data_IF_836837681450
#
_entry.id   IF_836837681450
#
_cell.length_a   1.000
_cell.length_b   1.000
_cell.length_c   1.000
_cell.angle_alpha   90.00
_cell.angle_beta   90.00
_cell.angle_gamma   90.00
#
_symmetry.space_group_name_H-M   'P 1'
#
loop_
_entity.id
_entity.type
_entity.pdbx_description
1 polymer ?
#
# COMPACT_ATOMS: atom_id res chain seq x y z
N UNK A 1 2.02 36.90 41.17
CA UNK A 1 3.39 36.52 40.57
C UNK A 1 2.52 35.83 39.16
N UNK A 2 1.59 36.17 38.46
CA UNK A 2 2.50 37.26 37.22
C UNK A 2 3.69 35.97 36.64
N UNK A 3 2.95 35.38 35.28
CA UNK A 3 2.32 35.98 34.23
C UNK A 3 2.02 35.47 32.85
N UNK A 4 0.77 35.06 32.34
CA UNK A 4 0.68 35.30 31.13
C UNK A 4 1.33 35.43 30.20
N UNK A 5 1.52 35.06 29.18
CA UNK A 5 2.31 35.74 27.70
C UNK A 5 1.62 35.66 26.42
N UNK A 6 0.68 35.73 26.19
CA UNK A 6 0.04 36.38 25.10
C UNK A 6 1.46 37.02 24.21
N UNK A 7 1.03 36.60 22.59
CA UNK A 7 1.97 37.13 21.49
C UNK A 7 1.00 36.81 20.71
N UNK A 8 0.90 37.95 20.38
CA UNK A 8 -0.41 38.27 19.16
C UNK A 8 0.39 39.41 18.23
N UNK A 9 0.17 39.56 17.21
CA UNK A 9 1.17 40.33 16.34
C UNK A 9 1.84 39.46 14.82
N UNK A 10 1.68 39.50 13.74
CA UNK A 10 1.12 40.46 12.81
C UNK A 10 0.27 40.34 11.68
N UNK A 11 -0.30 40.76 10.92
CA UNK A 11 -0.94 40.96 10.09
C UNK A 11 0.21 40.77 8.46
N UNK A 12 0.03 40.38 7.65
CA UNK A 12 0.47 40.92 6.27
C UNK A 12 -0.26 40.22 5.11
N UNK A 13 -1.46 41.04 5.21
CA UNK A 13 -2.04 41.15 3.74
C UNK A 13 -1.22 41.34 1.89
N UNK A 14 -0.80 40.66 1.55
CA UNK A 14 0.16 41.14 0.36
C UNK A 14 -0.70 40.58 -1.10
N UNK A 15 -1.76 41.35 -1.61
CA UNK A 15 -1.81 41.53 -2.81
C UNK A 15 -1.96 40.88 -3.96
N UNK A 16 -3.53 40.52 -3.87
CA UNK A 16 -3.84 39.86 -5.79
C UNK A 16 -3.07 39.96 -6.89
N UNK A 17 -2.30 40.02 -7.65
CA UNK A 17 -1.83 40.59 -9.21
C UNK A 17 -2.79 40.48 -9.99
N UNK A 18 -3.31 41.35 -10.59
CA UNK A 18 -4.00 42.08 -11.60
C UNK A 18 -3.54 41.40 -12.92
N UNK A 19 -3.93 40.58 -13.78
CA UNK A 19 -3.33 40.68 -14.88
C UNK A 19 -4.18 41.49 -15.96
N UNK A 20 -2.44 42.06 -16.46
CA UNK A 20 -2.42 43.06 -17.55
C UNK A 20 -3.42 42.93 -18.93
N UNK A 21 -4.48 43.63 -19.01
CA UNK A 21 -5.08 43.41 -19.94
C UNK A 21 -4.19 44.46 -20.96
N UNK A 22 -3.89 43.73 -22.03
CA UNK A 22 -3.24 44.79 -23.30
C UNK A 22 -4.18 44.99 -24.12
N UNK A 23 -4.62 46.44 -24.03
CA UNK A 23 -5.04 47.11 -25.17
C UNK A 23 -5.10 47.16 -26.63
N UNK A 24 -5.60 46.24 -27.17
CA UNK A 24 -4.97 46.00 -28.60
C UNK A 24 -6.16 46.97 -29.16
N UNK A 25 -5.79 48.36 -29.48
CA UNK A 25 -6.76 48.89 -30.15
C UNK A 25 -6.97 48.22 -31.61
N UNK A 26 -7.88 48.09 -32.14
CA UNK A 26 -8.54 47.24 -33.42
C UNK A 26 -9.03 48.52 -34.32
N UNK A 27 -7.90 48.72 -34.93
CA UNK A 27 -7.72 49.58 -36.39
C UNK A 27 -8.42 49.01 -37.15
N UNK A 28 -10.28 49.05 -37.39
CA UNK A 28 -11.15 49.14 -38.07
C UNK A 28 -10.66 49.10 -39.76
N UNK A 29 -9.89 48.56 -40.27
CA UNK A 29 -9.67 48.56 -41.60
C UNK A 29 -10.93 48.22 -42.88
N UNK A 30 -11.16 49.29 -43.31
CA UNK A 30 -12.70 49.55 -44.39
C UNK A 30 -12.71 47.96 -45.26
N UNK A 31 -13.74 47.62 -45.18
CA UNK A 31 -14.14 46.57 -45.93
C UNK A 31 -13.97 46.76 -47.02
N UNK A 32 -13.28 46.13 -47.86
CA UNK A 32 -12.95 45.82 -49.45
C UNK A 32 -13.64 45.14 -49.88
N UNK A 33 -14.70 45.35 -50.74
CA UNK A 33 -15.86 44.49 -51.68
C UNK A 33 -15.24 43.26 -52.71
N UNK A 34 -14.01 42.74 -52.68
CA UNK A 34 -13.44 41.86 -53.37
C UNK A 34 -13.97 40.51 -52.92
N UNK A 35 -14.04 39.42 -53.68
CA UNK A 35 -14.76 38.34 -53.08
C UNK A 35 -13.59 37.84 -52.85
N UNK A 36 -13.63 37.26 -51.60
CA UNK A 36 -12.21 36.70 -50.57
C UNK A 36 -11.97 35.09 -51.27
N UNK A 37 -10.52 35.43 -51.67
CA UNK A 37 -10.23 34.26 -51.93
C UNK A 37 -10.23 32.89 -50.90
N UNK A 38 -10.87 31.54 -50.84
CA UNK A 38 -11.05 30.46 -49.92
C UNK A 38 -9.84 30.57 -49.11
N UNK A 39 -9.87 30.63 -48.35
CA UNK A 39 -8.81 30.91 -47.05
C UNK A 39 -8.40 29.86 -47.63
N UNK A 40 -7.15 29.22 -48.04
CA UNK A 40 -6.29 28.15 -47.94
C UNK A 40 -5.66 28.08 -46.94
N UNK A 41 -5.91 27.08 -45.57
CA UNK A 41 -5.17 26.54 -44.69
C UNK A 41 -3.44 26.35 -45.18
N UNK A 42 -2.89 26.89 -44.71
CA UNK A 42 -1.10 26.64 -44.89
C UNK A 42 -1.18 25.36 -44.21
N UNK A 43 -0.21 24.36 -45.15
CA UNK A 43 -0.04 22.95 -43.91
C UNK A 43 0.55 23.77 -42.89
N UNK A 44 0.95 24.34 -42.13
CA UNK A 44 1.72 24.73 -40.93
C UNK A 44 0.79 25.34 -40.35
N UNK A 45 -0.64 25.65 -40.72
CA UNK A 45 -1.70 25.56 -40.04
C UNK A 45 -2.71 24.63 -39.58
N UNK A 46 -2.43 23.76 -40.60
CA UNK A 46 -3.41 22.60 -40.41
C UNK A 46 -2.63 21.50 -39.82
N UNK A 47 -1.27 21.44 -39.73
CA UNK A 47 -0.66 20.81 -38.87
C UNK A 47 -0.27 21.19 -37.32
N UNK A 48 -0.43 22.19 -36.93
CA UNK A 48 -0.53 23.09 -35.52
C UNK A 48 -2.15 22.61 -35.04
N UNK A 49 -3.16 22.65 -35.68
CA UNK A 49 -4.78 22.31 -35.53
C UNK A 49 -4.56 20.84 -35.53
N UNK A 50 -3.87 19.99 -36.00
CA UNK A 50 -4.06 18.46 -35.95
C UNK A 50 -3.09 18.29 -34.58
N UNK A 51 -1.87 18.53 -34.21
CA UNK A 51 -1.21 18.09 -32.74
C UNK A 51 -2.05 18.69 -31.48
N UNK A 52 -2.78 19.84 -32.28
CA UNK A 52 -3.58 20.35 -30.68
C UNK A 52 -5.01 19.58 -30.45
N UNK A 53 -5.98 19.21 -31.37
CA UNK A 53 -6.49 17.59 -31.68
C UNK A 53 -5.84 16.69 -31.05
N UNK A 54 -5.01 16.15 -31.16
CA UNK A 54 -3.73 14.97 -30.24
C UNK A 54 -3.78 15.09 -29.35
N UNK A 55 -3.42 16.25 -29.02
CA UNK A 55 -3.24 16.02 -27.07
C UNK A 55 -4.71 16.28 -26.49
N UNK A 56 -5.95 17.00 -27.51
CA UNK A 56 -7.16 17.07 -26.67
C UNK A 56 -7.59 16.13 -26.59
N UNK A 57 -7.32 14.63 -27.35
CA UNK A 57 -7.62 13.13 -27.58
C UNK A 57 -6.88 12.57 -26.56
N UNK A 58 -5.83 12.45 -26.50
CA UNK A 58 -4.71 11.76 -25.08
C UNK A 58 -5.21 12.13 -24.04
N UNK A 59 -5.55 13.71 -23.63
CA UNK A 59 -5.91 13.98 -22.47
C UNK A 59 -7.67 13.57 -22.22
N UNK A 60 -8.38 13.30 -23.15
CA UNK A 60 -9.51 12.76 -22.96
C UNK A 60 -9.40 10.98 -22.51
N UNK A 61 -8.21 10.74 -23.38
CA UNK A 61 -7.99 8.97 -22.82
C UNK A 61 -7.33 8.98 -21.59
N UNK A 62 -6.61 10.13 -21.39
CA UNK A 62 -5.95 9.80 -19.92
C UNK A 62 -7.11 9.80 -18.83
N UNK A 63 -8.46 10.87 -18.96
CA UNK A 63 -9.04 11.37 -18.11
C UNK A 63 -10.50 10.06 -18.21
N UNK A 64 -10.66 9.13 -19.54
CA UNK A 64 -11.78 8.92 -19.71
C UNK A 64 -12.31 7.53 -18.68
N UNK A 65 -11.35 7.11 -17.94
CA UNK A 65 -11.72 5.23 -17.23
C UNK A 65 -10.84 5.87 -15.87
N UNK A 66 -10.79 7.50 -15.54
CA UNK A 66 -10.37 7.72 -13.94
C UNK A 66 -11.85 7.50 -13.15
N UNK A 67 -11.95 6.65 -12.51
CA UNK A 67 -12.73 6.49 -11.19
C UNK A 67 -12.37 6.47 -10.27
N UNK A 68 -12.83 7.65 -9.29
CA UNK A 68 -12.53 8.08 -8.06
C UNK A 68 -12.30 6.91 -7.25
N UNK A 69 -13.42 6.37 -7.27
CA UNK A 69 -13.83 5.20 -6.48
C UNK A 69 -13.38 3.23 -6.69
N UNK A 70 -12.51 3.56 -7.81
CA UNK A 70 -11.87 2.44 -8.47
C UNK A 70 -10.64 2.35 -8.71
N UNK A 71 -9.89 4.02 -7.64
CA UNK A 71 -8.58 4.17 -8.02
C UNK A 71 -7.56 2.92 -7.16
N UNK A 72 -6.51 3.11 -7.69
CA UNK A 72 -5.49 2.00 -7.08
C UNK A 72 -5.34 2.44 -5.82
N UNK A 73 -5.30 3.69 -5.02
CA UNK A 73 -5.84 4.45 -3.95
C UNK A 73 -6.98 3.87 -3.25
N UNK A 74 -7.87 3.87 -3.82
CA UNK A 74 -8.99 3.74 -2.89
C UNK A 74 -9.07 1.67 -2.88
N UNK A 75 -8.63 1.25 -3.93
CA UNK A 75 -8.38 -0.21 -3.67
C UNK A 75 -7.44 -0.36 -2.47
N UNK A 76 -6.07 -0.06 -2.28
CA UNK A 76 -5.32 -0.18 -1.20
C UNK A 76 -5.79 0.22 -0.12
N UNK A 77 -6.95 1.65 0.24
CA UNK A 77 -7.66 1.82 0.99
C UNK A 77 -8.68 0.60 1.77
N UNK A 78 -9.34 0.76 0.93
CA UNK A 78 -10.65 -0.97 1.17
C UNK A 78 -9.80 -2.28 1.89
N UNK A 79 -8.46 -2.29 0.53
CA UNK A 79 -8.21 -3.76 1.13
C UNK A 79 -7.45 -3.92 2.87
N UNK A 80 -7.38 -2.50 3.00
CA UNK A 80 -6.70 -2.35 4.81
C UNK A 80 -7.40 -2.39 5.80
N UNK A 81 -8.82 -1.45 5.00
CA UNK A 81 -10.25 -2.31 6.00
C UNK A 81 -10.90 -3.15 5.69
N UNK A 82 -10.87 -4.33 5.14
CA UNK A 82 -11.10 -5.27 5.08
C UNK A 82 -10.42 -6.53 5.38
N UNK A 83 -9.18 -6.12 5.47
CA UNK A 83 -7.75 -6.97 5.70
C UNK A 83 -7.24 -5.66 7.05
N UNK A 84 -7.54 -5.43 7.75
CA UNK A 84 -6.40 -5.06 8.62
C UNK A 84 -5.56 -5.49 9.23
N UNK A 85 -3.92 -4.95 8.76
CA UNK A 85 -2.55 -5.51 9.25
C UNK A 85 -3.14 -5.89 10.81
N UNK A 86 -2.75 -7.24 10.93
CA UNK A 86 -2.60 -7.57 12.36
C UNK A 86 -2.00 -7.08 13.26
N UNK A 87 -1.71 -6.24 14.12
CA UNK A 87 -0.42 -5.33 14.87
C UNK A 87 0.43 -6.49 15.33
N UNK A 88 0.39 -7.66 15.20
CA UNK A 88 1.66 -8.57 15.16
C UNK A 88 1.23 -9.00 13.37
N UNK A 89 2.68 -8.77 12.32
CA UNK A 89 2.82 -8.90 11.48
C UNK A 89 3.42 -10.43 11.42
N UNK A 90 2.75 -11.55 10.78
CA UNK A 90 3.57 -12.59 10.82
C UNK A 90 4.93 -12.76 10.29
N UNK A 91 5.75 -12.94 10.53
CA UNK A 91 6.97 -12.87 9.21
C UNK A 91 7.09 -14.26 8.38
N UNK A 92 7.46 -13.27 7.14
CA UNK A 92 7.20 -14.10 6.15
C UNK A 92 7.99 -15.64 6.34
N UNK A 93 7.45 -16.61 5.60
CA UNK A 93 7.87 -17.99 5.97
C UNK A 93 7.62 -18.65 7.75
N UNK A 94 6.70 -18.10 8.26
CA UNK A 94 6.79 -18.85 9.50
C UNK A 94 5.63 -19.55 9.30
N UNK A 95 5.88 -20.80 9.92
CA UNK A 95 5.68 -22.22 10.20
C UNK A 95 4.64 -21.95 10.76
N UNK A 96 4.57 -21.58 12.09
CA UNK A 96 3.46 -21.10 13.08
C UNK A 96 2.84 -19.99 13.54
N UNK A 97 1.65 -19.96 13.88
CA UNK A 97 1.08 -18.76 14.02
C UNK A 97 1.17 -18.05 15.22
N UNK A 98 0.18 -17.19 15.66
CA UNK A 98 0.56 -16.11 16.71
C UNK A 98 0.28 -16.67 18.51
N UNK A 99 -0.35 -17.73 18.23
CA UNK A 99 -1.03 -18.64 18.99
C UNK A 99 0.08 -19.84 19.58
N UNK A 100 0.97 -20.34 18.23
CA UNK A 100 2.20 -20.95 18.30
C UNK A 100 1.43 -22.78 17.65
N UNK A 101 0.21 -22.08 17.11
CA UNK A 101 -0.35 -23.39 15.92
C UNK A 101 0.15 -23.62 14.27
N UNK A 102 0.16 -24.63 13.90
CA UNK A 102 0.99 -25.09 12.60
C UNK A 102 -0.16 -24.46 11.28
N UNK A 103 0.49 -23.53 10.83
CA UNK A 103 -0.49 -22.89 10.00
C UNK A 103 -0.93 -23.95 8.78
N UNK A 104 -0.14 -24.88 8.35
CA UNK A 104 -0.51 -25.24 6.92
C UNK A 104 -1.31 -26.54 7.57
N UNK A 105 -1.35 -27.42 8.42
CA UNK A 105 -2.24 -28.66 9.28
C UNK A 105 -3.17 -27.90 10.26
N UNK A 106 -3.20 -26.92 10.73
CA UNK A 106 -3.95 -26.38 12.03
C UNK A 106 -3.91 -26.75 13.58
N UNK A 107 -2.68 -27.92 13.23
CA UNK A 107 -2.51 -28.61 14.47
C UNK A 107 -1.74 -27.91 15.75
N UNK A 108 -1.94 -28.20 16.96
CA UNK A 108 -1.57 -27.89 18.31
C UNK A 108 -0.42 -28.76 18.66
N UNK A 109 0.72 -28.92 17.97
CA UNK A 109 1.53 -29.91 18.33
C UNK A 109 3.04 -28.90 19.22
N UNK A 110 2.98 -30.04 20.66
CA UNK A 110 4.00 -29.32 21.60
C UNK A 110 5.21 -29.74 21.04
N UNK A 111 6.06 -29.24 21.52
CA UNK A 111 7.75 -29.70 20.98
C UNK A 111 7.92 -30.63 20.83
N UNK A 112 7.23 -31.26 21.99
CA UNK A 112 7.77 -33.22 22.50
C UNK A 112 7.67 -33.48 21.23
N UNK A 113 6.66 -33.29 20.08
CA UNK A 113 6.20 -34.29 18.94
C UNK A 113 4.79 -34.53 19.67
N UNK A 114 4.09 -34.46 20.60
CA UNK A 114 2.93 -35.42 20.85
C UNK A 114 1.94 -34.23 20.84
N UNK A 115 0.67 -34.09 20.12
CA UNK A 115 -0.86 -33.57 20.05
C UNK A 115 -1.19 -33.14 21.66
N UNK A 116 -1.51 -34.80 22.00
CA UNK A 116 -2.12 -34.74 23.63
C UNK A 116 -1.55 -34.27 24.53
N UNK A 117 -0.06 -33.43 24.44
CA UNK A 117 0.51 -33.11 25.41
C UNK A 117 -0.11 -31.95 26.11
N UNK A 118 -0.30 -31.56 27.52
CA UNK A 118 -0.70 -30.31 27.70
C UNK A 118 0.56 -29.51 27.81
N UNK A 119 1.42 -29.88 27.83
CA UNK A 119 2.70 -29.12 27.85
C UNK A 119 3.77 -29.45 29.10
N UNK A 120 4.64 -30.31 28.60
CA UNK A 120 5.94 -30.58 29.36
C UNK A 120 7.19 -30.10 29.22
N UNK A 121 7.49 -28.64 28.51
CA UNK A 121 8.35 -27.67 29.08
C UNK A 121 8.29 -26.50 30.25
N UNK A 122 8.88 -26.04 30.59
CA UNK A 122 9.12 -24.87 31.12
C UNK A 122 7.96 -23.43 30.54
N UNK A 123 7.71 -23.05 31.48
CA UNK A 123 6.65 -21.73 30.75
C UNK A 123 8.04 -20.93 29.68
N UNK A 124 7.30 -20.61 28.45
CA UNK A 124 7.82 -19.86 27.62
C UNK A 124 7.41 -18.40 28.11
N UNK A 125 9.08 -17.77 28.17
CA UNK A 125 8.82 -16.32 28.46
C UNK A 125 8.40 -15.23 27.38
N UNK A 126 8.45 -15.89 26.33
CA UNK A 126 7.58 -14.88 24.87
C UNK A 126 5.96 -15.35 24.95
N UNK A 127 5.44 -16.68 25.41
CA UNK A 127 3.88 -16.34 24.85
C UNK A 127 3.03 -17.41 26.00
N UNK A 128 3.77 -17.38 27.40
CA UNK A 128 3.96 -18.23 28.34
C UNK A 128 3.11 -19.63 28.49
N UNK A 129 3.19 -20.15 27.11
CA UNK A 129 2.83 -21.37 26.73
C UNK A 129 3.87 -22.73 27.71
N UNK A 130 3.68 -23.85 27.75
CA UNK A 130 4.14 -24.44 28.49
C UNK A 130 4.66 -25.90 27.02
N UNK A 131 4.06 -25.80 26.34
CA UNK A 131 4.15 -26.39 24.82
C UNK A 131 5.78 -26.18 23.65
N UNK A 132 6.17 -24.83 24.29
CA UNK A 132 7.41 -24.91 23.39
C UNK A 132 8.94 -25.20 23.96
N UNK A 133 9.68 -25.58 23.38
CA UNK A 133 10.86 -26.44 23.53
C UNK A 133 11.44 -24.92 24.18
N UNK A 134 12.96 -25.01 24.00
CA UNK A 134 13.95 -24.44 23.65
C UNK A 134 13.79 -22.77 22.98
N UNK A 135 13.37 -22.79 21.57
CA UNK A 135 12.80 -21.66 21.37
C UNK A 135 11.10 -21.56 20.95
N UNK A 136 10.69 -20.40 20.86
CA UNK A 136 8.92 -20.80 21.01
C UNK A 136 8.64 -20.82 19.94
N UNK A 137 7.37 -21.55 19.96
CA UNK A 137 6.88 -21.87 18.77
C UNK A 137 5.97 -20.99 18.13
N UNK A 138 5.44 -19.45 18.72
CA UNK A 138 4.91 -18.51 17.55
C UNK A 138 5.75 -17.79 16.48
N UNK A 139 5.59 -17.32 15.53
CA UNK A 139 6.16 -17.17 14.72
C UNK A 139 7.31 -18.13 13.95
N UNK A 140 7.63 -19.35 14.77
CA UNK A 140 8.73 -20.20 14.15
C UNK A 140 8.57 -20.14 12.91
N UNK A 141 10.02 -20.56 12.16
CA UNK A 141 10.07 -21.01 10.90
C UNK A 141 11.01 -22.23 10.61
N UNK A 142 10.60 -22.92 11.63
CA UNK A 142 11.73 -24.59 11.94
C UNK A 142 10.30 -25.59 12.61
N UNK A 143 10.42 -26.55 12.05
CA UNK A 143 9.70 -27.45 12.96
C UNK A 143 11.39 -28.62 13.50
N UNK A 144 10.71 -29.05 14.37
CA UNK A 144 11.74 -30.21 14.42
C UNK A 144 11.45 -31.49 13.04
N UNK A 145 12.44 -32.29 13.29
CA UNK A 145 12.02 -33.95 12.57
C UNK A 145 12.42 -34.91 13.17
N UNK A 146 12.79 -34.79 14.22
CA UNK A 146 12.77 -35.91 15.09
C UNK A 146 13.34 -35.99 16.74
N UNK A 147 13.38 -36.31 17.57
CA UNK A 147 13.68 -36.27 18.62
C UNK A 147 14.73 -38.20 19.21
N UNK A 148 15.84 -37.62 19.52
CA UNK A 148 17.14 -38.91 19.70
C UNK A 148 17.12 -39.32 20.79
N UNK A 149 17.05 -40.20 21.75
CA UNK A 149 17.61 -40.13 23.28
C UNK A 149 19.01 -40.83 23.42
N UNK A 150 19.69 -40.21 23.40
CA UNK A 150 21.15 -40.71 23.82
C UNK A 150 21.00 -41.44 24.68
N UNK A 151 21.78 -42.92 24.44
CA UNK A 151 21.82 -44.34 25.40
C UNK A 151 20.75 -45.32 25.07
N UNK A 152 19.55 -44.69 24.64
CA UNK A 152 18.48 -45.81 24.08
C UNK A 152 17.93 -45.49 22.06
N UNK A 153 17.81 -46.61 21.81
CA UNK A 153 17.76 -46.71 20.05
C UNK A 153 16.02 -45.85 20.10
N UNK A 154 15.57 -45.15 20.59
CA UNK A 154 13.86 -44.74 19.92
C UNK A 154 13.77 -43.48 19.70
N UNK A 155 13.49 -43.09 18.86
CA UNK A 155 13.41 -42.19 18.08
C UNK A 155 12.37 -41.65 17.66
N UNK A 156 11.55 -40.70 18.27
CA UNK A 156 10.29 -40.19 17.93
C UNK A 156 9.80 -38.85 16.42
N UNK A 157 9.31 -39.16 15.69
CA UNK A 157 9.67 -38.44 14.47
C UNK A 157 8.19 -37.36 14.46
N UNK A 158 8.43 -36.37 13.87
CA UNK A 158 7.70 -35.20 13.90
C UNK A 158 6.35 -35.46 12.85
N UNK A 159 4.69 -36.05 13.56
CA UNK A 159 3.89 -36.16 12.71
C UNK A 159 3.71 -35.07 11.42
N UNK A 160 4.38 -34.04 11.84
CA UNK A 160 3.90 -33.02 10.99
C UNK A 160 5.02 -32.57 9.56
N UNK A 161 6.13 -33.62 10.01
CA UNK A 161 7.45 -33.52 8.92
C UNK A 161 6.67 -34.30 8.01
N UNK A 162 6.26 -33.85 6.53
CA UNK A 162 5.94 -34.00 5.21
C UNK A 162 7.36 -34.76 5.01
N UNK A 163 7.29 -36.23 4.96
CA UNK A 163 7.68 -37.46 4.36
C UNK A 163 8.61 -36.74 2.46
#
# INVERSE_FOLDING_TARGET
MSSESDTTMSSSDDEMIPSRRKDTRVAMAKKSTAPQPTAYTTRRQAALAKDSLTKRLEAEKFLGNFNPETSIRERKKLSRKINPPSTVRRPPGALYDENGIHVSTGTDLCDCLSEECPGCFFECNRCNSQKCGLECRVHRKFIYDQIEYHGYDTVIKNPLGKH
#
